data_IF_942974819827
#
_entry.id   IF_942974819827
#
_cell.length_a   1.000
_cell.length_b   1.000
_cell.length_c   1.000
_cell.angle_alpha   90.00
_cell.angle_beta   90.00
_cell.angle_gamma   90.00
#
_symmetry.space_group_name_H-M   'P 1'
#
loop_
_entity.id
_entity.type
_entity.pdbx_description
1 polymer ?
#
# COMPACT_ATOMS: atom_id res chain seq x y z
N UNK A 1 -13.79 30.53 -5.28
CA UNK A 1 -12.91 29.15 -5.88
C UNK A 1 -14.19 27.97 -5.88
N UNK A 2 -14.48 27.31 -7.29
CA UNK A 2 -15.34 26.43 -6.89
C UNK A 2 -14.97 25.60 -6.10
N UNK A 3 -15.93 24.34 -5.74
CA UNK A 3 -15.90 23.23 -4.77
C UNK A 3 -15.02 21.97 -5.76
N UNK A 4 -14.87 21.83 -6.61
CA UNK A 4 -13.91 21.08 -7.51
C UNK A 4 -12.62 21.31 -7.06
N UNK A 5 -12.44 22.50 -7.47
CA UNK A 5 -11.17 23.44 -7.32
C UNK A 5 -10.26 23.00 -6.17
N UNK A 6 -11.23 23.48 -4.92
CA UNK A 6 -10.87 22.72 -3.62
C UNK A 6 -10.29 21.66 -3.33
N UNK A 7 -11.17 20.38 -3.79
CA UNK A 7 -10.80 19.47 -4.03
C UNK A 7 -10.06 18.34 -4.36
N UNK A 8 -9.74 19.18 -5.84
CA UNK A 8 -8.24 19.15 -6.46
C UNK A 8 -7.20 19.23 -5.65
N UNK A 9 -6.95 20.72 -5.24
CA UNK A 9 -5.64 21.54 -4.29
C UNK A 9 -5.68 20.19 -3.27
N UNK A 10 -6.50 20.10 -2.37
CA UNK A 10 -6.76 19.09 -1.18
C UNK A 10 -5.81 17.73 -1.60
N UNK A 11 -6.39 17.11 -2.50
CA UNK A 11 -6.54 15.79 -3.06
C UNK A 11 -4.38 16.06 -3.74
N UNK A 12 -3.82 17.18 -4.90
CA UNK A 12 -2.43 17.63 -5.00
C UNK A 12 -1.86 17.88 -3.47
N UNK A 13 -2.17 18.35 -2.48
CA UNK A 13 -1.24 18.62 -1.76
C UNK A 13 -1.06 17.01 -0.38
N UNK A 14 -2.09 16.43 -0.50
CA UNK A 14 -1.66 15.11 0.24
C UNK A 14 -1.08 14.36 -0.71
N UNK A 15 -1.34 14.12 -1.63
CA UNK A 15 -0.37 13.30 -2.83
C UNK A 15 1.42 13.88 -2.66
N UNK A 16 1.48 15.33 -3.09
CA UNK A 16 3.18 15.97 -2.56
C UNK A 16 3.38 15.51 -1.34
N UNK A 17 2.34 15.42 -0.17
CA UNK A 17 2.99 15.45 1.17
C UNK A 17 3.48 13.80 1.16
N UNK A 18 2.63 12.58 0.72
CA UNK A 18 2.72 11.58 0.59
C UNK A 18 4.34 10.99 -0.17
N UNK A 19 4.39 11.99 -1.19
CA UNK A 19 5.70 11.94 -1.82
C UNK A 19 6.87 12.17 -0.92
N UNK A 20 7.21 13.27 -0.47
CA UNK A 20 7.61 14.10 0.20
C UNK A 20 8.07 12.54 1.22
N UNK A 21 6.80 12.12 2.06
CA UNK A 21 7.06 11.05 2.95
C UNK A 21 8.09 9.63 2.85
N UNK A 22 7.72 9.18 1.20
CA UNK A 22 8.16 8.55 0.68
C UNK A 22 9.28 9.25 0.43
N UNK A 23 10.12 9.85 -0.18
CA UNK A 23 11.56 10.17 -0.29
C UNK A 23 12.46 10.68 0.68
N UNK A 24 11.41 10.47 1.59
CA UNK A 24 12.44 10.99 3.77
C UNK A 24 12.64 9.19 3.91
N UNK A 25 11.69 8.39 3.52
CA UNK A 25 11.81 7.22 4.36
C UNK A 25 12.64 6.58 3.21
N UNK A 26 12.87 6.47 1.24
CA UNK A 26 14.09 5.71 1.54
C UNK A 26 15.69 6.62 1.80
N UNK A 27 15.54 8.02 1.81
CA UNK A 27 16.85 8.56 1.91
C UNK A 27 17.38 8.08 4.02
N UNK A 28 16.50 7.51 4.28
CA UNK A 28 16.68 7.43 5.74
C UNK A 28 17.04 5.89 5.79
N UNK A 29 17.11 5.07 4.85
CA UNK A 29 17.44 3.55 4.75
C UNK A 29 18.61 3.09 5.24
N UNK A 30 19.32 3.55 4.48
CA UNK A 30 20.91 3.52 5.54
C UNK A 30 21.07 3.29 6.85
N UNK A 31 20.60 4.14 7.10
CA UNK A 31 20.17 3.97 9.32
C UNK A 31 19.75 2.70 9.67
N UNK A 32 19.06 2.27 8.92
CA UNK A 32 18.18 1.02 9.13
C UNK A 32 18.55 -0.57 8.87
N UNK A 33 19.79 -0.29 7.81
CA UNK A 33 20.15 -1.49 7.47
C UNK A 33 21.09 -2.23 8.32
N UNK A 34 21.76 -2.25 9.18
CA UNK A 34 21.93 -3.09 10.63
C UNK A 34 21.09 -3.75 11.02
N UNK A 35 19.81 -3.08 11.06
CA UNK A 35 18.85 -3.33 11.91
C UNK A 35 17.92 -4.26 11.49
N UNK A 36 17.53 -4.57 10.36
CA UNK A 36 17.13 -5.55 9.36
C UNK A 36 17.69 -6.87 9.35
N UNK A 37 17.72 -7.93 10.03
CA UNK A 37 18.46 -9.39 9.47
C UNK A 37 17.88 -9.43 8.26
N UNK A 38 18.60 -9.49 7.20
CA UNK A 38 18.67 -9.73 5.86
C UNK A 38 19.36 -11.43 5.69
N UNK A 39 18.36 -12.58 4.48
CA UNK A 39 18.22 -13.65 4.30
C UNK A 39 19.81 -14.08 3.88
N UNK A 40 20.09 -15.48 3.82
CA UNK A 40 21.35 -15.84 3.23
C UNK A 40 21.09 -15.34 1.64
N UNK A 41 21.80 -15.11 0.58
CA UNK A 41 22.05 -14.46 -0.71
C UNK A 41 21.79 -16.02 -1.60
N UNK A 42 20.63 -16.51 -1.29
CA UNK A 42 20.13 -17.62 -2.09
C UNK A 42 19.02 -17.69 -2.39
N UNK A 43 18.43 -17.86 -3.80
CA UNK A 43 17.27 -17.58 -4.79
C UNK A 43 15.96 -17.77 -3.87
N UNK A 44 16.28 -18.97 -2.68
CA UNK A 44 14.95 -19.50 -2.10
C UNK A 44 14.84 -18.79 -0.92
N UNK A 45 15.83 -18.58 -0.04
CA UNK A 45 16.00 -17.33 1.35
C UNK A 45 15.45 -16.24 0.58
N UNK A 46 16.00 -15.51 -0.52
CA UNK A 46 15.67 -14.01 -0.87
C UNK A 46 13.92 -14.24 -0.70
N UNK A 47 13.19 -15.27 -1.73
CA UNK A 47 12.03 -15.21 -2.27
C UNK A 47 11.26 -15.29 -1.22
N UNK A 48 11.45 -16.64 -0.18
CA UNK A 48 11.20 -16.39 1.39
C UNK A 48 10.62 -15.23 1.91
N UNK A 49 12.07 -14.12 2.33
CA UNK A 49 11.74 -13.15 2.62
C UNK A 49 11.02 -12.20 2.38
N UNK A 50 10.91 -12.31 0.99
CA UNK A 50 9.76 -11.12 -0.29
C UNK A 50 8.46 -11.50 0.80
N UNK A 51 8.01 -13.13 0.46
CA UNK A 51 6.66 -13.32 0.96
C UNK A 51 6.34 -13.44 2.33
N UNK A 52 7.63 -13.54 3.60
CA UNK A 52 7.16 -13.58 4.51
C UNK A 52 6.53 -11.61 4.68
N UNK A 53 6.99 -11.02 3.83
CA UNK A 53 6.61 -9.62 4.37
C UNK A 53 5.35 -9.14 3.29
N UNK A 54 5.00 -10.17 2.46
CA UNK A 54 3.57 -9.79 2.16
C UNK A 54 1.93 -10.62 3.13
N UNK A 55 2.69 -10.99 4.60
CA UNK A 55 1.60 -10.82 5.36
C UNK A 55 1.51 -9.39 5.83
N UNK A 56 1.77 -8.56 5.68
CA UNK A 56 2.04 -6.77 6.21
C UNK A 56 0.25 -6.78 5.14
N UNK A 57 0.57 -6.66 3.76
CA UNK A 57 -0.59 -6.29 3.04
C UNK A 57 -1.46 -7.61 3.42
N UNK A 58 -1.21 -9.14 3.65
CA UNK A 58 -2.50 -9.68 4.28
C UNK A 58 -3.21 -9.59 5.12
N UNK A 59 -2.50 -8.99 6.56
CA UNK A 59 -2.83 -8.30 7.53
C UNK A 59 -3.71 -7.01 7.32
N UNK A 60 -3.65 -6.23 6.10
CA UNK A 60 -4.32 -5.00 6.15
C UNK A 60 -5.84 -5.16 5.32
N UNK A 61 -5.60 -6.45 4.51
CA UNK A 61 -6.45 -6.87 3.76
C UNK A 61 -7.90 -7.48 5.11
N UNK A 62 -7.17 -8.30 5.02
CA UNK A 62 -7.86 -8.84 6.94
C UNK A 62 -8.75 -7.95 7.62
N UNK A 63 -7.98 -7.44 8.14
CA UNK A 63 -8.21 -6.17 8.64
C UNK A 63 -9.60 -5.20 8.24
N UNK A 64 -9.76 -5.24 7.03
CA UNK A 64 -10.52 -4.56 5.69
C UNK A 64 -12.12 -5.24 6.04
N UNK A 65 -11.34 -6.57 5.46
CA UNK A 65 -12.70 -7.77 5.57
C UNK A 65 -13.80 -7.83 7.00
N UNK A 66 -12.76 -8.27 8.07
CA UNK A 66 -13.71 -7.92 9.46
C UNK A 66 -14.07 -6.20 9.58
N UNK A 67 -13.91 -5.54 9.11
CA UNK A 67 -14.28 -4.42 9.07
C UNK A 67 -15.63 -4.27 8.09
N UNK A 68 -15.79 -4.89 7.15
CA UNK A 68 -16.56 -4.77 6.51
C UNK A 68 -18.22 -5.83 6.91
N UNK A 69 -17.40 -6.82 7.76
CA UNK A 69 -17.75 -8.55 8.07
C UNK A 69 -19.05 -7.78 9.05
N UNK A 70 -18.36 -7.18 10.45
CA UNK A 70 -18.68 -6.03 11.16
C UNK A 70 -20.30 -5.83 11.07
N UNK A 71 -20.44 -5.44 9.73
CA UNK A 71 -21.73 -4.82 9.13
C UNK A 71 -22.54 -5.19 8.36
N UNK A 72 -22.42 -6.55 8.13
CA UNK A 72 -23.24 -7.37 7.38
C UNK A 72 -24.44 -7.94 7.96
N UNK A 73 -24.64 -7.06 9.00
CA UNK A 73 -26.19 -6.76 9.63
C UNK A 73 -27.08 -5.51 9.20
N UNK A 74 -26.33 -4.93 8.57
CA UNK A 74 -26.74 -4.01 7.30
C UNK A 74 -27.69 -4.84 6.28
N UNK A 75 -29.19 -4.15 6.19
CA UNK A 75 -29.83 -4.85 4.99
C UNK A 75 -29.49 -5.05 3.73
N UNK A 76 -28.33 -3.74 3.32
CA UNK A 76 -27.95 -3.61 1.81
C UNK A 76 -27.23 -4.45 1.51
N UNK A 77 -25.92 -4.95 2.77
CA UNK A 77 -25.46 -6.37 2.78
C UNK A 77 -25.64 -7.48 2.14
N UNK A 78 -27.00 -7.73 2.83
CA UNK A 78 -27.36 -8.98 2.73
C UNK A 78 -28.23 -8.86 1.05
N UNK A 79 -28.68 -7.94 0.71
CA UNK A 79 -29.36 -7.71 -0.56
C UNK A 79 -28.48 -7.84 -2.14
N UNK A 80 -27.06 -7.70 -1.12
CA UNK A 80 -25.98 -7.64 -2.72
C UNK A 80 -26.03 -6.41 -3.31
N UNK A 81 -26.89 -5.28 -2.97
CA UNK A 81 -26.52 -4.34 -3.97
C UNK A 81 -25.38 -3.84 -4.18
N UNK A 82 -25.22 -3.15 -5.65
CA UNK A 82 -23.92 -2.73 -6.65
C UNK A 82 -23.47 -1.57 -6.02
N UNK A 83 -24.57 -0.68 -5.15
CA UNK A 83 -24.69 0.36 -4.58
C UNK A 83 -25.16 0.49 -3.20
N UNK A 84 -24.36 0.25 -2.30
CA UNK A 84 -24.68 0.26 -0.90
C UNK A 84 -25.15 1.92 -0.68
N UNK A 85 -26.49 1.80 -0.11
CA UNK A 85 -26.63 3.21 0.61
C UNK A 85 -26.43 3.50 1.69
N UNK A 86 -25.36 2.50 2.59
CA UNK A 86 -24.99 2.72 3.76
C UNK A 86 -23.09 3.27 2.70
N UNK A 87 -22.97 4.44 3.38
CA UNK A 87 -21.64 4.83 2.94
C UNK A 87 -20.62 4.21 4.11
N UNK A 88 -20.56 3.88 4.88
CA UNK A 88 -19.59 3.24 5.58
C UNK A 88 -18.96 2.08 5.14
N UNK A 89 -20.50 1.15 4.76
CA UNK A 89 -20.04 0.01 3.79
C UNK A 89 -19.47 0.10 2.25
N UNK A 90 -19.96 1.40 1.76
CA UNK A 90 -19.20 2.04 0.40
C UNK A 90 -17.55 1.85 0.79
N UNK A 91 -17.51 2.54 1.75
CA UNK A 91 -15.85 2.82 1.89
C UNK A 91 -14.74 1.86 2.38
N UNK A 92 -15.58 0.82 2.69
CA UNK A 92 -14.83 -0.67 3.16
C UNK A 92 -14.46 -1.46 1.69
N UNK A 93 -16.03 -1.50 1.31
CA UNK A 93 -15.47 -2.10 -0.13
C UNK A 93 -14.28 -1.59 -1.04
N UNK A 94 -14.66 -0.52 -1.07
CA UNK A 94 -13.93 0.68 -1.72
C UNK A 94 -12.13 0.16 -1.48
N UNK A 95 -11.90 0.08 -0.15
CA UNK A 95 -10.80 0.08 0.72
C UNK A 95 -10.48 -1.55 0.63
N UNK A 96 -11.30 -2.75 0.80
CA UNK A 96 -10.81 -3.85 0.52
C UNK A 96 -10.38 -4.38 -1.10
N UNK A 97 -11.51 -3.81 -2.42
CA UNK A 97 -11.20 -3.67 -3.50
C UNK A 97 -9.31 -3.01 -3.91
N UNK A 98 -9.26 -1.88 -3.35
CA UNK A 98 -7.77 -1.28 -3.57
C UNK A 98 -6.91 -1.73 -3.06
N UNK A 99 -7.24 -2.43 -1.45
CA UNK A 99 -6.26 -3.22 -1.04
C UNK A 99 -5.60 -4.53 -1.54
N UNK A 100 -6.72 -5.28 -2.06
CA UNK A 100 -6.28 -6.64 -2.98
C UNK A 100 -5.41 -6.54 -4.63
N UNK A 101 -5.61 -5.05 -5.00
CA UNK A 101 -5.41 -5.28 -5.81
C UNK A 101 -3.94 -4.57 -5.80
N UNK A 102 -3.94 -3.49 -4.82
CA UNK A 102 -2.00 -3.34 -4.06
C UNK A 102 -1.29 -4.26 -3.54
N UNK A 103 -1.70 -5.19 -3.09
CA UNK A 103 -1.66 -6.40 -2.45
C UNK A 103 -1.03 -6.84 -3.72
N UNK A 104 -1.82 -7.35 -4.95
CA UNK A 104 -1.07 -8.14 -5.55
C UNK A 104 0.15 -7.19 -6.76
N UNK A 105 -0.32 -6.68 -6.85
CA UNK A 105 1.09 -5.12 -7.25
C UNK A 105 2.13 -5.48 -6.28
N UNK A 106 2.07 -5.47 -4.84
CA UNK A 106 3.30 -5.54 -3.98
C UNK A 106 3.83 -7.08 -3.94
N UNK A 107 2.89 -7.93 -4.58
CA UNK A 107 3.32 -9.60 -4.17
C UNK A 107 4.22 -9.73 -5.46
N UNK A 108 3.59 -9.25 -6.93
CA UNK A 108 4.39 -9.23 -7.88
C UNK A 108 5.97 -8.15 -7.95
N UNK A 109 5.89 -6.91 -7.49
CA UNK A 109 7.09 -6.24 -7.19
C UNK A 109 8.12 -6.44 -6.70
N UNK A 110 7.75 -7.07 -5.01
CA UNK A 110 8.58 -7.55 -3.66
C UNK A 110 9.36 -8.89 -4.26
N UNK A 111 8.38 -10.20 -5.09
CA UNK A 111 9.10 -10.94 -5.25
C UNK A 111 9.76 -11.26 -6.47
N UNK A 112 9.39 -10.07 -7.43
CA UNK A 112 11.05 -9.53 -8.47
C UNK A 112 12.03 -9.21 -7.70
N UNK A 113 11.91 -7.77 -6.96
CA UNK A 113 12.82 -7.29 -6.71
C UNK A 113 13.90 -7.90 -5.64
N UNK A 114 13.41 -9.37 -5.10
CA UNK A 114 14.19 -10.33 -4.05
C UNK A 114 14.96 -10.97 -5.06
N UNK A 115 14.39 -10.64 -6.27
CA UNK A 115 15.34 -12.21 -7.52
C UNK A 115 16.70 -11.03 -8.06
N UNK A 116 15.98 -9.97 -8.25
CA UNK A 116 17.09 -9.06 -9.12
C UNK A 116 17.94 -7.94 -8.31
N UNK A 117 17.87 -7.36 -7.03
CA UNK A 117 18.14 -6.33 -6.18
C UNK A 117 19.88 -7.23 -6.09
N UNK A 118 20.52 -5.93 -5.73
CA UNK A 118 21.88 -6.51 -5.25
C UNK A 118 21.44 -6.76 -3.24
N UNK A 119 21.80 -8.30 -2.56
CA UNK A 119 21.56 -8.20 -1.52
C UNK A 119 21.40 -7.43 -0.17
N UNK A 120 22.37 -5.92 -0.20
CA UNK A 120 22.14 -4.98 0.48
C UNK A 120 21.30 -4.48 0.20
N UNK A 121 20.56 -4.18 -0.88
CA UNK A 121 19.09 -3.48 -1.06
C UNK A 121 18.30 -4.48 -0.78
N UNK A 122 17.68 -5.33 -0.54
CA UNK A 122 16.90 -6.25 0.01
C UNK A 122 16.18 -5.47 1.06
N UNK A 123 16.57 -4.91 1.76
CA UNK A 123 15.77 -4.06 3.14
C UNK A 123 15.04 -2.99 2.50
N UNK A 124 15.05 -2.51 1.08
CA UNK A 124 13.77 -1.87 0.21
C UNK A 124 12.68 -2.69 0.54
N UNK A 125 12.36 -3.95 0.72
CA UNK A 125 11.47 -5.05 0.57
C UNK A 125 10.29 -4.58 1.86
N UNK A 126 11.11 -4.90 3.45
CA UNK A 126 10.67 -4.92 4.68
C UNK A 126 9.99 -3.17 4.61
N UNK A 127 10.75 -1.77 3.74
CA UNK A 127 10.50 -0.61 3.97
C UNK A 127 9.03 0.12 2.97
N UNK A 128 8.95 -0.58 1.84
CA UNK A 128 7.78 -0.43 1.34
C UNK A 128 6.73 -1.37 1.93
N UNK A 129 6.81 -2.33 2.65
CA UNK A 129 5.59 -3.13 3.53
C UNK A 129 5.26 -1.99 4.43
N UNK A 130 6.09 -1.56 5.61
CA UNK A 130 6.06 -0.26 6.23
C UNK A 130 5.01 0.40 5.88
N UNK A 131 5.49 1.24 4.62
CA UNK A 131 4.84 2.55 3.75
C UNK A 131 3.49 1.81 3.59
N UNK A 132 3.41 0.43 2.81
CA UNK A 132 1.97 0.03 2.55
C UNK A 132 1.12 -0.14 3.82
N UNK A 133 1.25 -0.50 4.88
CA UNK A 133 0.84 -0.55 6.11
C UNK A 133 0.68 0.79 7.06
N UNK A 134 1.33 1.44 6.52
CA UNK A 134 1.29 3.18 7.11
C UNK A 134 0.32 3.77 6.14
N UNK A 135 0.19 3.13 4.98
CA UNK A 135 -0.61 3.83 3.77
C UNK A 135 -2.26 3.33 3.93
N UNK A 136 -2.47 2.56 4.02
CA UNK A 136 -3.45 1.31 4.51
C UNK A 136 -4.15 2.05 5.45
N UNK A 137 -3.69 2.44 6.61
CA UNK A 137 -4.48 2.85 7.96
C UNK A 137 -4.60 4.54 8.03
N UNK A 138 -3.98 4.97 6.93
CA UNK A 138 -4.27 6.71 6.62
C UNK A 138 -5.04 6.44 5.65
N UNK A 139 -5.26 5.71 4.42
CA UNK A 139 -6.27 6.03 3.77
C UNK A 139 -7.52 5.41 3.88
N UNK A 140 -7.65 4.30 5.39
CA UNK A 140 -8.99 3.98 5.98
C UNK A 140 -9.59 5.16 6.97
N UNK A 141 -8.74 5.64 7.38
CA UNK A 141 -9.22 6.63 8.58
C UNK A 141 -9.11 7.77 7.75
N UNK A 142 -8.80 8.29 7.02
CA UNK A 142 -8.88 9.55 5.52
C UNK A 142 -10.05 9.41 5.00
N UNK A 143 -10.61 7.91 4.62
CA UNK A 143 -11.24 8.20 3.81
C UNK A 143 -12.56 7.79 4.83
N UNK A 144 -12.95 7.70 6.28
CA UNK A 144 -13.59 7.64 7.05
C UNK A 144 -13.86 9.43 7.53
N UNK A 145 -12.95 9.97 7.63
CA UNK A 145 -13.13 11.65 7.80
C UNK A 145 -13.48 12.42 6.21
N UNK A 146 -13.17 12.14 5.33
CA UNK A 146 -13.41 12.91 4.22
C UNK A 146 -13.06 11.98 3.07
N UNK A 147 -13.91 12.37 1.91
CA UNK A 147 -13.85 11.67 0.86
C UNK A 147 -12.51 11.61 -0.26
N UNK A 148 -11.62 12.80 0.17
CA UNK A 148 -10.67 13.04 -0.38
C UNK A 148 -9.26 12.99 0.70
N UNK A 149 -9.44 12.66 1.72
CA UNK A 149 -8.66 12.59 3.05
C UNK A 149 -7.89 11.00 2.94
N UNK A 150 -8.61 9.80 1.83
CA UNK A 150 -8.10 8.87 1.18
C UNK A 150 -6.50 8.79 0.64
N UNK A 151 -5.95 9.85 -0.23
CA UNK A 151 -5.08 10.52 -1.28
C UNK A 151 -3.87 10.21 -0.61
N UNK A 152 -3.55 10.65 0.25
CA UNK A 152 -2.33 10.56 1.20
C UNK A 152 -1.78 9.25 1.29
N UNK A 153 -2.79 8.11 1.97
CA UNK A 153 -2.76 6.95 2.28
C UNK A 153 -2.23 5.73 0.90
N UNK A 154 -3.48 6.61 -0.29
CA UNK A 154 -3.35 5.84 -1.19
C UNK A 154 -2.21 6.11 -2.27
N UNK A 155 -1.44 7.41 -1.74
CA UNK A 155 0.09 7.64 -2.27
C UNK A 155 1.26 6.82 -2.10
N UNK A 156 1.04 6.81 -0.62
CA UNK A 156 2.31 6.07 0.30
C UNK A 156 2.06 4.60 0.33
N UNK A 157 0.87 4.04 -0.99
CA UNK A 157 1.46 2.52 -1.06
C UNK A 157 1.64 2.31 -2.49
N UNK A 158 1.16 3.40 -3.52
CA UNK A 158 1.12 3.31 -4.81
C UNK A 158 2.55 3.91 -5.49
N UNK A 159 3.21 4.73 -4.96
CA UNK A 159 4.17 5.75 -5.23
C UNK A 159 5.54 4.68 -5.02
N UNK A 160 5.23 4.00 -3.86
CA UNK A 160 7.17 2.81 -3.76
C UNK A 160 6.52 1.50 -4.84
N UNK A 161 5.61 1.61 -4.81
CA UNK A 161 4.90 0.16 -5.77
C UNK A 161 5.56 0.39 -7.46
N UNK A 162 4.99 1.34 -7.94
CA UNK A 162 5.58 2.11 -9.32
C UNK A 162 6.80 2.60 -9.47
N UNK A 163 7.22 3.28 -8.18
CA UNK A 163 9.17 3.01 -8.52
C UNK A 163 9.28 1.94 -8.64
N UNK A 164 9.20 0.94 -7.80
CA UNK A 164 10.05 -0.99 -7.72
C UNK A 164 9.07 -1.35 -9.19
N UNK A 165 8.18 -0.81 -10.20
CA UNK A 165 7.83 -1.66 -11.53
C UNK A 165 8.75 -0.61 -12.68
N UNK A 166 9.03 0.39 -12.29
CA UNK A 166 10.16 1.31 -12.99
C UNK A 166 11.66 0.82 -13.10
N UNK A 167 12.10 0.69 -12.25
CA UNK A 167 13.29 -0.16 -11.46
C UNK A 167 13.76 -1.49 -12.16
N UNK A 168 12.18 -2.31 -11.89
CA UNK A 168 12.78 -3.64 -12.37
C UNK A 168 12.44 -3.65 -13.86
N UNK A 169 11.69 -2.60 -14.70
CA UNK A 169 11.72 -2.68 -15.86
C UNK A 169 13.09 -2.07 -16.90
N UNK A 170 13.41 -0.78 -16.22
CA UNK A 170 15.14 -0.76 -16.51
C UNK A 170 15.97 -1.81 -16.00
N UNK A 171 15.82 -2.54 -15.12
CA UNK A 171 16.82 -3.84 -15.28
C UNK A 171 16.71 -4.66 -15.70
N UNK A 172 16.02 -5.34 -16.59
CA UNK A 172 15.47 -5.86 -17.54
C UNK A 172 15.57 -5.61 -19.03
N UNK A 173 16.20 -4.38 -18.74
CA UNK A 173 16.51 -3.70 -20.35
C UNK A 173 17.50 -3.21 -20.69
N UNK A 174 18.03 -3.28 -19.46
CA UNK A 174 19.91 -2.87 -19.19
C UNK A 174 20.77 -4.03 -18.74
#
# INVERSE_FOLDING_TARGET
MNTLFRKQLMGGASATAALAFVVLAWVSLPQFRSQVPLPTDETAARLAFAVQWLLVPGWMLLAGVFGASRRGFYADAIEGTRTPAAHTLEINLRYNQNTIEQTILAAIAWTSLAVVLPHDELILIPAMAVLFALGRITFWIGYVLHPMGRTFGMSLTVLPTIFAFLALTWMALT
#
